data_IF_554329578451
#
_entry.id   IF_554329578451
#
_cell.length_a   1.000
_cell.length_b   1.000
_cell.length_c   1.000
_cell.angle_alpha   90.00
_cell.angle_beta   90.00
_cell.angle_gamma   90.00
#
_symmetry.space_group_name_H-M   'P 1'
#
loop_
_entity.id
_entity.type
_entity.pdbx_description
1 polymer ?
#
# COMPACT_ATOMS: atom_id res chain seq x y z
N UNK A 1 24.19 -1.63 -10.45
CA UNK A 1 22.92 -2.24 -9.79
C UNK A 1 23.05 -2.12 -8.22
N UNK A 2 23.94 -2.87 -7.21
CA UNK A 2 23.81 -2.94 -5.76
C UNK A 2 23.74 -1.44 -5.54
N UNK A 3 25.00 -0.47 -6.17
CA UNK A 3 24.37 1.07 -6.01
C UNK A 3 23.51 1.63 -5.67
N UNK A 4 22.55 1.19 -6.85
CA UNK A 4 21.41 2.10 -7.38
C UNK A 4 19.89 1.08 -6.35
N UNK A 5 19.97 0.24 -6.38
CA UNK A 5 18.57 -0.63 -5.90
C UNK A 5 19.30 -1.02 -4.05
N UNK A 6 20.06 -1.33 -3.81
CA UNK A 6 20.83 -2.01 -2.63
C UNK A 6 21.03 -3.60 -2.75
N UNK A 7 21.24 -4.43 -1.83
CA UNK A 7 21.36 -5.44 -1.63
C UNK A 7 19.91 -5.98 -2.05
N UNK A 8 19.78 -7.09 -2.65
CA UNK A 8 17.74 -8.04 -2.47
C UNK A 8 17.75 -8.62 -1.36
N UNK A 9 18.83 -9.17 -0.82
CA UNK A 9 18.71 -9.25 0.70
C UNK A 9 17.61 -8.35 1.83
N UNK A 10 17.33 -7.34 1.26
CA UNK A 10 15.96 -6.30 2.31
C UNK A 10 14.87 -6.28 1.69
N UNK A 11 14.60 -7.30 0.53
CA UNK A 11 13.56 -7.57 -0.25
C UNK A 11 12.65 -8.74 1.07
N UNK A 12 13.68 -9.59 1.65
CA UNK A 12 12.88 -10.50 2.60
C UNK A 12 12.43 -9.50 3.64
N UNK A 13 12.35 -8.27 3.92
CA UNK A 13 12.18 -7.73 4.96
C UNK A 13 10.31 -7.53 5.52
N UNK A 14 9.99 -7.82 4.46
CA UNK A 14 8.18 -7.10 4.30
C UNK A 14 7.16 -8.23 3.96
N UNK A 15 7.52 -9.57 4.90
CA UNK A 15 6.79 -10.51 4.56
C UNK A 15 6.83 -11.66 3.14
N UNK A 16 7.84 -10.85 2.22
CA UNK A 16 7.82 -11.34 1.31
C UNK A 16 8.49 -13.09 0.71
N UNK A 17 8.46 -13.76 1.81
CA UNK A 17 9.08 -14.78 2.34
C UNK A 17 9.43 -15.76 0.97
N UNK A 18 8.49 -15.79 0.13
CA UNK A 18 8.46 -16.48 -0.77
C UNK A 18 9.32 -16.61 -2.17
N UNK A 19 9.91 -14.72 -1.70
CA UNK A 19 10.75 -14.97 -2.91
C UNK A 19 12.10 -15.13 -2.32
N UNK A 20 12.76 -15.32 -1.04
CA UNK A 20 13.98 -15.99 -0.61
C UNK A 20 13.61 -17.64 -0.72
N UNK A 21 12.55 -17.89 0.03
CA UNK A 21 12.36 -19.71 -0.51
C UNK A 21 12.72 -19.84 -1.90
N UNK A 22 12.42 -19.12 -3.24
CA UNK A 22 12.35 -19.35 -4.40
C UNK A 22 13.56 -19.63 -5.13
N UNK A 23 14.83 -18.45 -4.45
CA UNK A 23 16.29 -18.56 -4.22
C UNK A 23 16.66 -19.82 -3.81
N UNK A 24 16.26 -19.85 -2.42
CA UNK A 24 17.32 -21.05 -1.69
C UNK A 24 16.99 -22.18 -2.34
N UNK A 25 16.40 -22.82 -2.80
CA UNK A 25 15.91 -23.80 -3.68
C UNK A 25 16.46 -24.12 -4.67
N UNK A 26 17.58 -23.66 -4.85
CA UNK A 26 17.92 -23.67 -6.79
C UNK A 26 19.17 -23.88 -6.62
N UNK A 27 19.90 -23.23 -5.72
CA UNK A 27 21.45 -23.15 -5.93
C UNK A 27 22.28 -23.53 -4.52
N UNK A 28 23.91 -24.27 -4.80
CA UNK A 28 24.52 -24.30 -3.88
C UNK A 28 25.70 -23.14 -4.04
N UNK A 29 25.46 -22.88 -2.16
CA UNK A 29 26.50 -21.98 -1.90
C UNK A 29 25.89 -20.79 -0.76
N UNK A 30 24.65 -21.24 -0.24
CA UNK A 30 24.06 -20.64 0.88
C UNK A 30 23.58 -20.94 2.41
N UNK A 31 24.53 -21.58 2.65
CA UNK A 31 24.38 -22.32 4.02
C UNK A 31 24.09 -21.87 4.90
N UNK A 32 25.31 -20.63 5.07
CA UNK A 32 25.84 -19.39 6.12
C UNK A 32 24.61 -18.37 6.35
N UNK A 33 24.21 -18.20 5.06
CA UNK A 33 22.85 -16.68 4.80
C UNK A 33 21.94 -17.89 5.02
N UNK A 34 21.66 -18.60 5.06
CA UNK A 34 20.14 -19.48 4.63
C UNK A 34 19.64 -19.84 6.48
N UNK A 35 20.94 -20.30 7.16
CA UNK A 35 21.28 -20.92 8.44
C UNK A 35 20.90 -19.24 9.37
N UNK A 36 21.25 -17.96 8.79
CA UNK A 36 21.18 -17.17 9.29
C UNK A 36 19.46 -16.33 9.35
N UNK A 37 18.95 -16.60 8.19
CA UNK A 37 17.60 -16.30 7.59
C UNK A 37 16.58 -17.42 8.19
N UNK A 38 16.77 -18.86 8.30
CA UNK A 38 16.16 -19.59 9.32
C UNK A 38 15.94 -19.37 10.57
N UNK A 39 17.38 -19.16 11.45
CA UNK A 39 17.39 -18.47 12.66
C UNK A 39 16.15 -17.03 12.81
N UNK A 40 16.19 -16.47 11.88
CA UNK A 40 15.19 -14.80 12.36
C UNK A 40 13.92 -15.62 12.35
N UNK A 41 13.49 -16.20 10.73
CA UNK A 41 12.71 -17.35 10.70
C UNK A 41 11.29 -18.35 11.81
N UNK A 42 12.45 -18.60 12.65
CA UNK A 42 12.15 -19.34 13.91
C UNK A 42 11.70 -19.06 14.68
N UNK A 43 12.09 -17.11 15.08
CA UNK A 43 11.56 -16.34 15.91
C UNK A 43 10.39 -15.89 15.65
N UNK A 44 10.10 -15.34 14.45
CA UNK A 44 8.99 -15.19 13.31
C UNK A 44 7.92 -15.96 13.59
N UNK A 45 8.18 -17.22 13.15
CA UNK A 45 7.19 -18.20 13.29
C UNK A 45 6.35 -18.43 14.71
N UNK A 46 7.74 -18.32 15.76
CA UNK A 46 6.79 -18.16 17.19
C UNK A 46 6.42 -17.49 17.57
N UNK A 47 6.74 -16.10 17.20
CA UNK A 47 5.45 -15.44 17.08
C UNK A 47 4.30 -15.14 16.39
N UNK A 48 4.03 -16.11 15.20
CA UNK A 48 3.01 -16.12 14.44
C UNK A 48 1.65 -17.28 14.63
N UNK A 49 2.38 -17.84 15.78
CA UNK A 49 0.94 -18.52 16.48
C UNK A 49 0.04 -18.11 17.25
N UNK A 50 -0.69 -17.09 16.40
CA UNK A 50 -2.22 -16.77 16.79
C UNK A 50 -3.04 -16.46 15.88
N UNK A 51 -4.20 -17.56 15.97
CA UNK A 51 -5.02 -18.00 14.75
C UNK A 51 -6.28 -16.70 15.40
N UNK A 52 -5.59 -15.39 14.28
CA UNK A 52 -6.73 -14.30 13.79
C UNK A 52 -7.82 -15.01 13.38
N UNK A 53 -9.18 -15.11 13.51
CA UNK A 53 -10.53 -15.25 12.90
C UNK A 53 -10.46 -14.25 12.20
N UNK A 54 -10.47 -13.82 11.07
CA UNK A 54 -10.98 -12.98 10.33
C UNK A 54 -12.08 -12.40 10.23
N UNK A 55 -12.38 -11.74 11.50
CA UNK A 55 -13.83 -11.08 11.43
C UNK A 55 -13.42 -9.97 10.43
N UNK A 56 -13.99 -9.70 9.36
CA UNK A 56 -14.56 -8.69 8.60
C UNK A 56 -14.81 -7.45 8.84
N UNK A 57 -14.21 -6.22 9.28
CA UNK A 57 -14.96 -4.75 9.07
C UNK A 57 -15.15 -4.56 10.22
N UNK A 58 -14.40 -3.78 10.77
CA UNK A 58 -14.64 -2.57 11.70
C UNK A 58 -14.03 -0.97 10.52
N UNK A 59 -14.28 -0.61 9.77
CA UNK A 59 -14.87 0.72 9.86
C UNK A 59 -14.82 1.74 10.28
N UNK A 60 -13.94 2.42 11.17
CA UNK A 60 -13.61 3.52 12.09
C UNK A 60 -13.29 4.59 11.62
N UNK A 61 -13.83 6.03 11.89
CA UNK A 61 -13.28 6.95 12.19
C UNK A 61 -12.19 8.25 13.12
N UNK A 62 -11.46 8.43 12.93
CA UNK A 62 -10.29 8.32 13.95
C UNK A 62 -10.93 9.94 14.12
N UNK A 63 -10.43 10.77 13.16
CA UNK A 63 -9.42 12.19 13.04
C UNK A 63 -10.48 13.19 12.01
N UNK A 64 -11.21 13.70 12.40
CA UNK A 64 -12.58 15.04 11.71
C UNK A 64 -11.31 16.16 11.34
N UNK A 65 -11.11 16.80 10.30
CA UNK A 65 -11.24 18.08 9.77
C UNK A 65 -11.44 18.82 10.19
N UNK A 66 -11.41 19.57 11.56
CA UNK A 66 -12.17 21.41 11.49
C UNK A 66 -12.10 22.57 10.60
N UNK A 67 -11.99 21.57 9.23
CA UNK A 67 -12.12 22.93 8.00
C UNK A 67 -12.90 22.65 6.93
N UNK A 68 -13.84 23.86 6.75
CA UNK A 68 -14.23 22.88 5.26
C UNK A 68 -13.24 23.71 4.24
N UNK A 69 -12.63 23.34 4.10
CA UNK A 69 -11.68 23.86 2.97
C UNK A 69 -12.66 23.70 1.93
N UNK A 70 -13.00 24.83 1.24
CA UNK A 70 -14.05 25.33 -0.40
C UNK A 70 -13.45 24.39 -1.14
N UNK A 71 -12.21 24.04 -1.53
CA UNK A 71 -11.81 22.76 -2.24
C UNK A 71 -12.24 21.49 -2.15
N UNK A 72 -13.16 21.11 -1.30
CA UNK A 72 -13.78 19.61 -1.49
C UNK A 72 -15.33 19.44 -1.43
N UNK A 73 -15.61 21.15 -1.86
CA UNK A 73 -17.09 21.15 -2.14
C UNK A 73 -17.53 20.42 -3.54
N UNK A 74 -17.11 20.42 -4.09
CA UNK A 74 -17.19 19.92 -5.49
C UNK A 74 -17.22 18.22 -5.56
N UNK A 75 -16.44 17.70 -4.01
CA UNK A 75 -16.58 16.25 -3.89
C UNK A 75 -17.74 15.88 -3.52
N UNK A 76 -18.76 16.69 -3.07
CA UNK A 76 -19.70 16.69 -1.83
C UNK A 76 -21.01 16.66 -3.49
N UNK A 77 -20.82 17.55 -3.60
CA UNK A 77 -22.10 17.71 -5.47
C UNK A 77 -21.61 16.21 -6.02
N UNK A 78 -20.78 15.82 -6.38
CA UNK A 78 -20.37 14.23 -7.14
C UNK A 78 -20.94 13.46 -6.67
N UNK A 79 -20.94 13.52 -4.89
CA UNK A 79 -21.07 12.17 -4.11
C UNK A 79 -22.50 12.15 -3.35
N UNK A 80 -23.32 13.56 -3.32
CA UNK A 80 -24.49 13.56 -2.83
C UNK A 80 -25.33 15.06 -2.89
N UNK A 81 -26.53 14.63 -3.40
CA UNK A 81 -27.27 15.99 -4.60
C UNK A 81 -28.28 16.35 -2.42
N UNK A 82 -27.29 16.51 -1.72
CA UNK A 82 -27.98 17.26 -0.58
C UNK A 82 -27.95 18.68 0.11
N UNK A 83 -28.51 19.85 -0.10
CA UNK A 83 -28.11 20.86 -0.01
C UNK A 83 -27.12 21.28 1.52
N UNK A 84 -27.34 20.27 2.58
CA UNK A 84 -26.67 20.53 3.48
C UNK A 84 -25.20 20.10 4.07
N UNK A 85 -24.46 20.65 2.74
CA UNK A 85 -23.04 20.42 2.76
C UNK A 85 -22.46 20.16 4.35
N UNK A 86 -22.89 21.29 5.00
CA UNK A 86 -21.58 21.22 6.27
C UNK A 86 -22.30 20.11 7.50
N UNK A 87 -23.63 19.44 7.59
CA UNK A 87 -23.67 18.10 8.44
C UNK A 87 -23.45 16.77 7.43
N UNK A 88 -23.79 17.14 6.23
CA UNK A 88 -23.85 15.89 5.47
C UNK A 88 -22.08 15.40 5.24
N UNK A 89 -21.22 16.39 5.23
CA UNK A 89 -19.77 15.78 4.71
C UNK A 89 -18.98 16.21 5.86
N UNK A 90 -18.06 15.26 6.29
CA UNK A 90 -17.06 15.06 7.25
C UNK A 90 -16.00 14.24 6.28
N UNK A 91 -14.49 15.37 6.58
CA UNK A 91 -13.78 14.97 6.16
C UNK A 91 -12.50 14.37 7.21
N UNK A 92 -12.02 13.69 6.81
CA UNK A 92 -11.03 12.83 8.17
C UNK A 92 -9.53 12.67 7.48
N UNK A 93 -8.03 13.05 8.63
CA UNK A 93 -7.13 12.83 8.31
C UNK A 93 -6.48 11.21 8.13
N UNK A 94 -7.26 10.37 8.68
CA UNK A 94 -7.03 8.34 9.49
C UNK A 94 -8.89 7.99 9.22
N UNK A 95 -8.46 6.70 9.02
CA UNK A 95 -9.66 5.73 9.13
C UNK A 95 -8.97 4.67 9.35
N UNK A 96 -9.25 3.68 10.26
CA UNK A 96 -9.39 2.06 10.04
C UNK A 96 -10.20 1.50 9.20
N UNK A 97 -9.41 0.58 8.02
CA UNK A 97 -10.24 -0.48 7.37
C UNK A 97 -9.18 -1.87 7.54
N UNK A 98 -10.43 -2.46 8.27
CA UNK A 98 -9.89 -3.62 8.21
C UNK A 98 -8.47 -4.09 9.62
N UNK A 99 -8.61 -3.37 10.90
CA UNK A 99 -8.20 -2.84 11.94
C UNK A 99 -6.59 -2.46 11.46
N UNK A 100 -6.01 -1.74 10.43
CA UNK A 100 -5.44 -1.12 9.55
C UNK A 100 -5.95 0.26 10.03
N UNK A 101 -4.63 1.74 10.30
CA UNK A 101 -4.89 2.67 10.50
C UNK A 101 -4.54 2.96 8.87
N UNK A 102 -5.12 3.63 7.73
CA UNK A 102 -4.87 4.66 6.97
C UNK A 102 -4.87 5.66 6.85
N UNK A 103 -4.05 6.66 6.54
CA UNK A 103 -3.29 7.85 6.89
C UNK A 103 -3.92 8.58 5.20
N UNK A 104 -4.54 10.14 5.42
CA UNK A 104 -4.60 10.59 4.21
C UNK A 104 -3.21 12.05 4.32
N UNK A 105 -2.98 12.16 3.21
CA UNK A 105 -1.48 13.49 2.80
C UNK A 105 -2.04 14.41 3.71
N UNK A 106 -3.40 14.89 4.16
CA UNK A 106 -3.52 15.82 4.71
C UNK A 106 -3.28 15.86 6.10
N UNK A 107 -2.62 14.69 6.29
CA UNK A 107 -2.40 14.41 8.38
C UNK A 107 -0.80 15.00 8.15
N UNK A 108 -0.63 16.37 8.31
CA UNK A 108 0.70 17.28 8.20
C UNK A 108 1.22 16.84 9.37
N UNK A 109 0.75 15.50 10.47
CA UNK A 109 2.22 15.46 11.77
C UNK A 109 3.14 14.60 11.19
N UNK A 110 4.59 15.58 11.04
CA UNK A 110 5.53 14.96 10.88
C UNK A 110 5.88 15.08 9.40
N UNK A 111 5.48 14.96 8.39
CA UNK A 111 5.93 14.83 7.09
C UNK A 111 6.48 13.81 6.56
N UNK A 112 6.50 12.66 7.44
CA UNK A 112 7.50 11.41 7.26
C UNK A 112 5.89 10.16 7.45
N UNK A 113 4.66 10.58 7.30
CA UNK A 113 3.98 9.77 7.72
C UNK A 113 3.93 8.76 5.78
N UNK A 114 4.22 7.54 5.79
CA UNK A 114 4.37 6.59 4.70
C UNK A 114 2.85 5.37 4.54
N UNK A 115 2.08 5.86 5.83
CA UNK A 115 1.15 4.83 5.02
C UNK A 115 -0.21 6.15 4.33
N UNK A 116 -0.01 6.36 3.28
CA UNK A 116 -0.58 7.13 2.61
C UNK A 116 -0.96 6.65 1.28
N UNK A 117 -0.18 5.58 0.64
CA UNK A 117 -0.05 5.38 -0.27
C UNK A 117 -0.81 3.53 -0.35
N UNK A 118 -1.15 3.42 -1.48
CA UNK A 118 -2.46 2.16 -0.99
C UNK A 118 -2.82 1.51 -2.11
N UNK A 119 -2.77 0.01 -2.39
CA UNK A 119 -3.26 -0.93 -3.35
C UNK A 119 -4.47 -1.02 -3.10
N UNK A 120 -5.40 -0.99 -4.32
CA UNK A 120 -7.21 -1.07 -3.96
C UNK A 120 -7.05 -1.68 -5.60
N UNK A 121 -8.61 -1.91 -5.31
CA UNK A 121 -9.50 -2.92 -6.73
C UNK A 121 -10.82 -2.53 -6.69
N UNK A 122 -11.79 -2.52 -7.53
CA UNK A 122 -13.04 -2.65 -7.87
C UNK A 122 -13.61 -4.08 -7.80
N UNK A 123 -12.52 -5.00 -8.63
CA UNK A 123 -13.15 -6.20 -8.81
C UNK A 123 -11.99 -7.25 -8.58
N UNK A 124 -11.14 -6.81 -7.60
CA UNK A 124 -10.04 -7.51 -6.69
C UNK A 124 -8.91 -8.62 -8.03
N UNK A 125 -9.48 -8.33 -9.38
CA UNK A 125 -8.16 -8.93 -10.51
C UNK A 125 -7.45 -7.83 -10.80
N UNK A 126 -7.60 -6.82 -11.10
CA UNK A 126 -6.78 -5.63 -11.10
C UNK A 126 -6.78 -4.59 -10.32
N UNK A 127 -5.15 -4.84 -9.92
CA UNK A 127 -4.84 -4.05 -8.94
C UNK A 127 -4.21 -2.23 -9.29
N UNK A 128 -4.97 -1.59 -8.25
CA UNK A 128 -4.21 0.03 -8.87
C UNK A 128 -3.68 0.59 -7.88
N UNK A 129 -2.90 1.57 -7.70
CA UNK A 129 -2.25 2.26 -6.66
C UNK A 129 -2.97 3.85 -6.96
N UNK A 130 -2.11 4.46 -5.98
CA UNK A 130 -2.47 5.73 -5.45
C UNK A 130 -2.00 6.33 -4.37
N UNK A 131 -1.80 7.76 -3.94
CA UNK A 131 -1.99 8.13 -2.91
C UNK A 131 -3.32 8.71 -2.27
N UNK A 132 -3.62 8.60 -0.85
CA UNK A 132 -5.05 8.92 -0.21
C UNK A 132 -4.67 10.54 -0.25
N UNK A 133 -5.36 11.50 -0.75
CA UNK A 133 -5.27 12.84 -0.70
C UNK A 133 -5.80 12.72 0.59
N UNK A 134 -7.65 12.62 0.89
CA UNK A 134 -8.30 12.63 2.52
C UNK A 134 -9.22 11.40 1.92
N UNK A 135 -9.84 11.48 3.27
CA UNK A 135 -11.03 10.92 3.69
C UNK A 135 -12.49 10.89 4.02
N UNK A 136 -13.34 11.01 3.17
CA UNK A 136 -15.02 11.69 3.32
C UNK A 136 -15.57 10.78 3.80
N UNK A 137 -16.27 11.32 4.84
CA UNK A 137 -17.72 10.28 4.92
C UNK A 137 -19.18 11.39 5.10
N UNK A 138 -20.24 10.42 4.00
CA UNK A 138 -21.29 11.19 4.04
C UNK A 138 -22.15 10.92 4.92
N UNK A 139 -22.82 11.72 5.39
CA UNK A 139 -24.06 11.13 6.39
C UNK A 139 -25.36 10.78 5.79
N UNK A 140 -26.23 11.17 4.53
CA UNK A 140 -26.69 11.23 4.02
C UNK A 140 -26.90 9.32 3.84
N UNK A 141 -25.07 9.49 3.27
CA UNK A 141 -25.50 7.74 2.76
C UNK A 141 -25.03 6.71 3.29
N UNK A 142 -24.26 7.61 4.91
CA UNK A 142 -23.43 6.42 5.59
C UNK A 142 -22.12 6.12 5.13
N UNK A 143 -21.82 6.19 4.07
CA UNK A 143 -20.82 6.12 3.28
C UNK A 143 -19.51 6.83 3.55
N UNK A 144 -18.62 5.67 3.52
CA UNK A 144 -16.95 6.83 3.29
C UNK A 144 -16.16 6.18 2.06
N UNK A 145 -15.51 7.21 1.93
CA UNK A 145 -15.05 7.70 0.80
C UNK A 145 -13.66 8.25 0.82
N UNK A 146 -12.68 7.72 -0.34
CA UNK A 146 -11.22 8.16 -0.03
C UNK A 146 -11.06 8.55 -1.31
N UNK A 147 -10.48 10.03 -1.76
CA UNK A 147 -9.73 10.74 -2.80
C UNK A 147 -8.86 10.57 -2.81
N UNK A 148 -8.56 9.57 -4.02
CA UNK A 148 -6.92 9.13 -4.18
C UNK A 148 -6.17 10.03 -5.56
N UNK A 149 -5.02 10.38 -5.51
CA UNK A 149 -4.26 10.52 -6.55
C UNK A 149 -3.51 9.11 -7.47
N UNK A 150 -3.71 8.67 -8.97
CA UNK A 150 -3.82 7.28 -9.18
C UNK A 150 -2.07 7.69 -9.83
N UNK A 151 -1.54 6.70 -9.66
CA UNK A 151 -0.15 6.48 -10.34
C UNK A 151 -0.65 5.15 -11.37
N UNK A 152 -0.31 5.23 -12.47
CA UNK A 152 -0.20 4.64 -13.95
C UNK A 152 0.79 3.73 -13.96
N UNK A 153 0.65 2.02 -13.95
CA UNK A 153 1.80 1.06 -13.57
C UNK A 153 2.17 1.27 -14.81
N UNK A 154 3.93 1.76 -14.89
CA UNK A 154 4.56 2.05 -16.08
C UNK A 154 5.52 0.91 -17.05
N UNK A 155 5.98 0.00 -16.11
CA UNK A 155 6.79 -1.13 -17.05
C UNK A 155 6.35 -2.58 -15.40
N UNK A 156 7.14 -3.41 -15.81
CA UNK A 156 7.75 -4.28 -14.96
C UNK A 156 8.73 -4.23 -14.15
N UNK A 157 8.51 -4.51 -13.05
CA UNK A 157 9.76 -4.25 -12.19
C UNK A 157 11.09 -5.18 -12.47
N UNK A 158 10.87 -6.72 -13.10
CA UNK A 158 11.79 -7.79 -13.49
C UNK A 158 12.38 -6.91 -14.73
N UNK A 159 12.02 -6.25 -15.78
CA UNK A 159 12.34 -5.57 -16.91
C UNK A 159 13.70 -4.51 -16.50
N UNK A 160 13.90 -4.27 -15.14
CA UNK A 160 15.07 -3.86 -14.81
C UNK A 160 16.44 -5.11 -15.07
N UNK A 161 16.23 -6.39 -14.85
CA UNK A 161 17.25 -7.26 -14.56
C UNK A 161 16.73 -8.61 -15.74
N UNK A 162 16.08 -8.30 -16.59
CA UNK A 162 16.24 -8.81 -17.97
C UNK A 162 17.76 -9.27 -18.55
N UNK A 163 18.56 -8.65 -18.23
CA UNK A 163 20.58 -8.82 -18.54
C UNK A 163 21.29 -9.54 -17.60
N UNK A 164 20.92 -9.93 -16.85
CA UNK A 164 21.01 -11.11 -15.71
C UNK A 164 20.70 -12.52 -15.85
N UNK A 165 21.69 -12.92 -15.69
CA UNK A 165 21.79 -14.68 -15.56
C UNK A 165 20.17 -15.32 -14.81
N UNK A 166 19.80 -14.50 -13.84
CA UNK A 166 19.06 -15.09 -12.96
C UNK A 166 17.20 -14.37 -13.61
N UNK A 167 17.40 -13.99 -14.52
CA UNK A 167 15.81 -12.94 -14.58
C UNK A 167 15.02 -13.92 -14.51
N UNK A 168 14.95 -15.19 -15.69
CA UNK A 168 13.89 -16.14 -15.55
C UNK A 168 13.74 -16.51 -14.02
N UNK A 169 14.06 -16.75 -13.21
CA UNK A 169 14.45 -17.20 -11.59
C UNK A 169 13.22 -16.07 -11.38
N UNK A 170 14.04 -14.47 -11.01
CA UNK A 170 13.36 -13.35 -10.54
C UNK A 170 12.08 -13.07 -10.79
N UNK A 171 11.97 -12.81 -12.47
CA UNK A 171 10.73 -12.05 -12.85
C UNK A 171 9.48 -12.26 -12.51
N UNK A 172 8.76 -13.56 -12.40
CA UNK A 172 7.92 -14.05 -11.74
C UNK A 172 7.36 -13.39 -10.32
N UNK A 173 7.86 -13.32 -9.21
CA UNK A 173 8.03 -12.80 -7.69
C UNK A 173 8.40 -11.80 -7.80
N UNK A 174 9.55 -10.94 -8.65
CA UNK A 174 9.61 -9.33 -8.37
C UNK A 174 8.41 -8.93 -9.16
N UNK A 175 7.45 -9.20 -10.12
CA UNK A 175 6.52 -8.88 -11.12
C UNK A 175 5.02 -8.84 -9.96
N UNK A 176 5.45 -9.95 -9.08
CA UNK A 176 4.11 -10.17 -7.86
C UNK A 176 4.36 -9.22 -7.05
N UNK A 177 5.34 -8.84 -6.76
CA UNK A 177 5.67 -7.82 -5.45
C UNK A 177 5.89 -6.48 -5.52
N UNK A 178 6.86 -6.47 -6.35
CA UNK A 178 7.29 -4.45 -7.01
C UNK A 178 6.51 -4.35 -7.94
N UNK A 179 5.83 -2.76 -8.06
CA UNK A 179 5.10 -2.30 -9.37
C UNK A 179 5.88 -1.04 -9.41
N UNK A 180 6.77 -0.73 -10.75
CA UNK A 180 6.75 0.41 -11.24
C UNK A 180 6.05 1.31 -11.61
N UNK A 181 5.40 2.64 -10.84
CA UNK A 181 4.42 3.57 -10.78
C UNK A 181 5.05 4.34 -11.78
N UNK A 182 4.32 5.40 -12.57
CA UNK A 182 4.30 6.84 -12.65
C UNK A 182 4.65 7.82 -11.69
N UNK A 183 5.70 8.29 -11.89
CA UNK A 183 6.20 8.91 -10.24
C UNK A 183 5.10 10.57 -10.32
N UNK A 184 4.98 10.90 -11.73
CA UNK A 184 3.43 12.19 -11.64
C UNK A 184 2.12 11.51 -11.48
N UNK A 185 0.76 11.77 -10.29
CA UNK A 185 0.16 11.52 -10.40
C UNK A 185 -1.10 11.54 -11.96
N UNK A 186 -1.42 10.68 -12.45
CA UNK A 186 -1.76 11.09 -13.82
C UNK A 186 -3.77 11.02 -13.75
N UNK A 187 -4.32 11.14 -12.68
CA UNK A 187 -5.74 11.82 -12.82
C UNK A 187 -6.36 11.06 -11.21
N UNK A 188 -6.99 11.97 -10.26
CA UNK A 188 -7.84 12.07 -9.16
C UNK A 188 -9.52 11.30 -9.51
N UNK A 189 -9.16 9.89 -8.52
CA UNK A 189 -10.05 9.08 -8.30
C UNK A 189 -11.05 9.34 -6.51
N UNK A 190 -12.61 9.16 -6.86
CA UNK A 190 -13.20 8.77 -5.76
C UNK A 190 -13.40 7.17 -5.36
N UNK A 191 -13.09 6.45 -4.50
CA UNK A 191 -13.26 5.54 -4.86
C UNK A 191 -14.11 5.09 -2.76
N UNK A 192 -14.72 4.43 -2.64
CA UNK A 192 -15.39 3.27 -1.23
C UNK A 192 -13.95 2.67 -0.38
N UNK A 193 -13.97 3.52 0.74
CA UNK A 193 -12.64 2.46 1.22
C UNK A 193 -13.03 1.21 1.36
N UNK A 194 -14.10 0.64 1.02
CA UNK A 194 -14.67 -1.00 1.10
C UNK A 194 -13.26 -1.26 -0.14
N UNK A 195 -12.68 -0.68 -1.27
CA UNK A 195 -12.22 -1.03 -2.35
C UNK A 195 -10.59 -0.88 -2.06
N UNK A 196 -10.34 -0.47 -0.68
CA UNK A 196 -8.53 0.09 -0.14
C UNK A 196 -8.46 -1.77 0.42
N UNK A 197 -7.41 -1.94 -0.14
CA UNK A 197 -7.04 -3.53 0.09
C UNK A 197 -5.70 -3.46 1.27
N UNK A 198 -4.11 -2.90 1.06
CA UNK A 198 -3.20 -2.58 1.80
C UNK A 198 -2.56 -1.15 1.48
N UNK A 199 -1.61 -1.09 2.27
CA UNK A 199 -0.41 -0.33 3.10
C UNK A 199 0.22 -0.20 1.35
N UNK A 200 0.99 0.22 0.91
CA UNK A 200 2.29 0.32 0.16
C UNK A 200 3.48 0.97 0.47
N UNK A 201 4.73 0.22 0.74
CA UNK A 201 6.04 1.05 0.46
C UNK A 201 6.69 1.50 -0.53
N UNK A 202 7.03 2.58 -0.69
CA UNK A 202 7.10 3.55 -1.57
C UNK A 202 8.23 3.42 -1.83
N UNK A 203 9.26 3.17 -2.46
CA UNK A 203 10.91 3.87 -2.76
C UNK A 203 10.62 4.19 -4.13
N UNK A 204 10.79 6.14 -3.64
CA UNK A 204 10.89 7.11 -4.53
C UNK A 204 12.37 6.95 -5.46
N UNK A 205 12.04 7.14 -6.80
CA UNK A 205 13.67 6.67 -7.54
C UNK A 205 13.75 8.11 -8.46
N UNK A 206 14.73 8.39 -9.19
CA UNK A 206 14.81 9.59 -9.76
C UNK A 206 13.55 9.61 -10.42
N UNK A 207 13.13 8.86 -11.73
CA UNK A 207 12.37 8.83 -12.73
C UNK A 207 11.21 8.36 -12.64
N UNK A 208 10.79 7.26 -11.60
CA UNK A 208 9.78 6.78 -10.90
C UNK A 208 9.43 6.49 -9.42
N UNK A 209 8.58 5.73 -9.38
CA UNK A 209 8.18 5.41 -8.09
C UNK A 209 7.90 3.65 -8.09
N UNK A 210 8.60 3.20 -7.08
CA UNK A 210 8.00 1.45 -6.83
C UNK A 210 7.64 1.10 -6.00
N UNK A 211 6.31 0.54 -5.77
CA UNK A 211 5.60 0.19 -4.71
C UNK A 211 5.31 -0.96 -4.14
N UNK A 212 4.89 -1.68 -3.17
CA UNK A 212 5.36 -2.71 -2.97
C UNK A 212 4.21 -3.11 -1.66
N UNK A 213 3.20 -3.46 -2.03
CA UNK A 213 1.89 -3.75 -0.78
C UNK A 213 2.74 -4.42 -0.13
N UNK A 214 1.85 -4.24 1.66
CA UNK A 214 2.90 -4.99 3.03
C UNK A 214 1.89 -6.24 3.27
N UNK A 215 2.45 -7.24 3.01
CA UNK A 215 2.24 -8.60 3.72
C UNK A 215 1.45 -8.84 4.54
N UNK A 216 1.65 -8.01 5.85
CA UNK A 216 0.95 -8.50 7.40
C UNK A 216 0.86 -7.29 8.47
N UNK A 217 0.27 -7.55 9.22
CA UNK A 217 -0.01 -6.08 10.42
C UNK A 217 0.53 -5.83 11.83
N UNK A 218 1.92 -6.15 11.36
CA UNK A 218 3.15 -5.38 12.46
C UNK A 218 4.02 -4.86 11.95
N UNK A 219 3.85 -4.08 10.61
CA UNK A 219 4.95 -3.37 9.74
C UNK A 219 4.18 -2.06 10.33
N UNK A 220 5.16 -1.06 11.53
CA UNK A 220 5.42 -0.19 11.95
C UNK A 220 5.55 1.28 11.01
N UNK A 221 5.02 2.47 10.93
CA UNK A 221 5.14 3.39 9.86
C UNK A 221 6.13 3.44 9.51
#
# INVERSE_FOLDING_TARGET
MYNNHGALTNIGCFGQEDLIGYIGSNHHGTRYYGELITYYYNIDFALHMKPAAATTKKIEKLDPVNDTHDEYKYLHVELCDCEQIHQCFRLYRRFIINDRIFHSLIYKKRGKSNSYFIQYSFDQRHYQFGSIQCFISLQSTEKSYALINVHRVQQKYSDYFKSTKYYDLLKKPLDNYFFVLEKRSCKKTIILIDYILKHCIVFNMSECIVATPVATHNEHD
#
